data_IF_351755034456
#
_entry.id   IF_351755034456
#
_cell.length_a   1.000
_cell.length_b   1.000
_cell.length_c   1.000
_cell.angle_alpha   90.00
_cell.angle_beta   90.00
_cell.angle_gamma   90.00
#
_symmetry.space_group_name_H-M   'P 1'
#
loop_
_entity.id
_entity.type
_entity.pdbx_description
1 polymer ?
#
# COMPACT_ATOMS: atom_id res chain seq x y z
N UNK A 1 -29.99 6.03 -18.01
CA UNK A 1 -28.68 6.15 -17.22
C UNK A 1 -27.76 7.33 -17.05
N UNK A 2 -27.47 7.51 -15.68
CA UNK A 2 -26.85 8.60 -15.41
C UNK A 2 -25.35 9.45 -15.80
N UNK A 3 -24.92 7.60 -16.17
CA UNK A 3 -22.96 8.03 -16.59
C UNK A 3 -23.12 6.46 -17.53
N UNK A 4 -22.19 6.99 -18.46
CA UNK A 4 -20.95 5.68 -18.88
C UNK A 4 -20.43 4.59 -17.78
N UNK A 5 -19.47 5.64 -17.16
CA UNK A 5 -18.68 4.86 -16.04
C UNK A 5 -19.08 5.59 -14.57
N UNK A 6 -19.70 4.84 -13.68
CA UNK A 6 -19.16 5.33 -12.01
C UNK A 6 -18.12 4.45 -11.17
N UNK A 7 -17.12 5.94 -10.85
CA UNK A 7 -16.04 5.64 -10.13
C UNK A 7 -16.10 5.42 -8.43
N UNK A 8 -15.86 4.49 -7.96
CA UNK A 8 -16.35 4.40 -5.91
C UNK A 8 -14.64 4.87 -5.95
N UNK A 9 -14.82 5.65 -5.28
CA UNK A 9 -13.25 6.05 -4.21
C UNK A 9 -12.52 7.19 -5.16
N UNK A 10 -12.80 8.27 -4.19
CA UNK A 10 -11.71 9.45 -4.66
C UNK A 10 -10.12 9.62 -4.53
N UNK A 11 -9.15 8.78 -4.36
CA UNK A 11 -8.37 8.16 -4.05
C UNK A 11 -7.78 8.57 -5.42
N UNK A 12 -6.11 8.04 -5.20
CA UNK A 12 -5.28 8.27 -6.74
C UNK A 12 -5.83 7.41 -7.58
N UNK A 13 -6.20 6.30 -7.06
CA UNK A 13 -7.22 5.49 -8.63
C UNK A 13 -8.24 6.23 -9.26
N UNK A 14 -9.62 6.89 -8.31
CA UNK A 14 -10.35 7.39 -8.44
C UNK A 14 -10.32 8.69 -9.43
N UNK A 15 -9.03 9.05 -9.38
CA UNK A 15 -8.78 10.68 -10.32
C UNK A 15 -8.59 10.47 -11.30
N UNK A 16 -7.24 9.46 -11.24
CA UNK A 16 -6.64 9.29 -12.88
C UNK A 16 -7.73 8.56 -13.52
N UNK A 17 -8.11 7.38 -12.74
CA UNK A 17 -9.13 7.02 -13.68
C UNK A 17 -10.97 8.17 -14.39
N UNK A 18 -11.09 9.21 -13.36
CA UNK A 18 -12.12 10.06 -13.96
C UNK A 18 -10.97 10.56 -15.28
N UNK A 19 -9.93 10.99 -14.95
CA UNK A 19 -9.19 11.83 -15.92
C UNK A 19 -9.01 10.74 -16.98
N UNK A 20 -8.77 9.86 -17.20
CA UNK A 20 -8.32 8.82 -18.61
C UNK A 20 -9.69 8.83 -18.88
N UNK A 21 -10.71 8.34 -18.25
CA UNK A 21 -11.98 8.46 -19.09
C UNK A 21 -12.69 9.32 -19.80
N UNK A 22 -12.27 10.34 -19.00
CA UNK A 22 -13.14 11.94 -19.45
C UNK A 22 -12.08 12.14 -21.12
N UNK A 23 -10.90 11.59 -20.73
CA UNK A 23 -10.22 12.16 -22.01
C UNK A 23 -10.51 10.87 -23.36
N UNK A 24 -11.06 9.80 -23.01
CA UNK A 24 -11.85 8.64 -23.76
C UNK A 24 -12.97 9.12 -24.46
N UNK A 25 -13.43 10.35 -24.03
CA UNK A 25 -15.19 10.63 -23.91
C UNK A 25 -16.41 9.98 -23.67
N UNK A 26 -15.74 9.52 -22.49
CA UNK A 26 -17.10 8.67 -21.62
C UNK A 26 -17.50 9.95 -20.24
N UNK A 27 -18.63 10.13 -19.98
CA UNK A 27 -19.33 10.66 -19.11
C UNK A 27 -18.83 9.21 -17.45
N UNK A 28 -18.49 10.44 -16.92
CA UNK A 28 -17.67 9.46 -15.71
C UNK A 28 -17.67 10.49 -14.09
N UNK A 29 -18.39 9.93 -13.46
CA UNK A 29 -18.38 10.61 -12.28
C UNK A 29 -17.93 9.40 -11.03
N UNK A 30 -17.15 10.34 -10.26
CA UNK A 30 -16.66 9.84 -8.56
C UNK A 30 -17.91 9.68 -7.69
N UNK A 31 -18.07 8.66 -6.94
CA UNK A 31 -18.46 8.96 -5.52
C UNK A 31 -17.92 8.33 -4.84
N UNK A 32 -17.72 9.75 -3.55
CA UNK A 32 -16.69 9.33 -2.38
C UNK A 32 -17.10 9.38 -1.16
N UNK A 33 -16.96 8.35 -0.14
CA UNK A 33 -17.53 8.89 0.81
C UNK A 33 -16.54 9.90 2.17
N UNK A 34 -16.02 10.20 1.53
CA UNK A 34 -14.88 11.34 1.97
C UNK A 34 -15.26 12.76 1.96
N UNK A 35 -15.33 13.96 2.55
CA UNK A 35 -15.38 15.33 2.12
C UNK A 35 -14.49 16.07 1.66
N UNK A 36 -13.58 14.93 1.05
CA UNK A 36 -12.35 16.00 0.08
C UNK A 36 -11.82 14.58 -0.38
N UNK A 37 -10.76 15.05 -1.93
CA UNK A 37 -9.85 13.80 -2.96
C UNK A 37 -8.60 13.42 -1.80
N UNK A 38 -8.07 12.43 -1.96
CA UNK A 38 -6.62 12.09 -1.32
C UNK A 38 -6.93 10.73 -1.15
N UNK A 39 -8.33 10.19 -0.60
CA UNK A 39 -8.40 8.75 -0.28
C UNK A 39 -7.72 8.13 1.15
N UNK A 40 -6.87 7.63 1.77
CA UNK A 40 -6.12 7.47 2.43
C UNK A 40 -5.45 8.47 3.14
N UNK A 41 -4.63 9.46 2.71
CA UNK A 41 -4.09 10.48 2.60
C UNK A 41 -5.45 12.11 3.27
N UNK A 42 -6.30 11.32 2.93
CA UNK A 42 -7.64 12.44 3.55
C UNK A 42 -7.89 12.19 4.83
N UNK A 43 -7.78 10.74 5.32
CA UNK A 43 -8.01 9.95 6.46
C UNK A 43 -7.02 9.70 7.43
N UNK A 44 -5.72 9.14 7.31
CA UNK A 44 -4.60 9.80 7.72
C UNK A 44 -3.84 10.37 7.97
N UNK A 45 -4.28 10.95 9.68
CA UNK A 45 -3.33 12.01 10.03
C UNK A 45 -2.77 11.50 11.21
N UNK A 46 -2.67 10.06 11.79
CA UNK A 46 -1.95 9.98 12.58
C UNK A 46 -0.84 10.20 12.63
N UNK A 47 0.55 10.75 13.93
CA UNK A 47 1.88 11.06 13.96
C UNK A 47 2.93 10.42 13.05
N UNK A 48 3.58 11.12 12.44
CA UNK A 48 4.51 10.53 11.48
C UNK A 48 4.16 10.39 10.32
N UNK A 49 2.84 9.94 9.85
CA UNK A 49 2.35 9.85 8.71
C UNK A 49 2.68 10.20 7.42
N UNK A 50 3.41 9.45 6.64
CA UNK A 50 3.98 9.87 5.52
C UNK A 50 3.95 8.57 4.63
N UNK A 51 4.50 8.84 3.52
CA UNK A 51 4.96 7.90 2.38
C UNK A 51 6.42 6.88 2.91
N UNK A 52 5.88 5.35 1.83
CA UNK A 52 7.61 5.00 1.76
C UNK A 52 7.62 4.52 0.59
N UNK A 53 7.05 5.41 -0.41
CA UNK A 53 8.04 5.18 -1.61
C UNK A 53 8.32 6.85 -1.86
N UNK A 54 9.83 6.80 -2.72
CA UNK A 54 10.12 8.52 -2.82
C UNK A 54 9.32 9.11 -3.63
N UNK A 55 9.59 10.24 -3.68
CA UNK A 55 9.33 11.42 -4.69
C UNK A 55 10.32 11.22 -5.54
N UNK A 56 10.30 11.05 -7.04
CA UNK A 56 8.81 11.29 -7.74
C UNK A 56 8.09 10.49 -8.07
N UNK A 57 8.30 9.28 -7.27
CA UNK A 57 7.52 7.90 -8.08
C UNK A 57 6.08 7.99 -7.18
N UNK A 58 6.04 8.61 -5.93
CA UNK A 58 4.49 8.50 -5.31
C UNK A 58 3.49 10.16 -5.45
N UNK A 59 3.43 9.57 -7.27
CA UNK A 59 2.77 10.93 -7.86
C UNK A 59 2.17 10.17 -8.95
N UNK A 60 0.72 11.36 -9.60
CA UNK A 60 0.91 11.13 -11.07
C UNK A 60 1.32 11.54 -11.37
N UNK A 61 2.04 10.78 -12.44
CA UNK A 61 3.12 10.92 -14.02
C UNK A 61 2.50 11.83 -14.72
N UNK A 62 1.34 12.45 -14.45
CA UNK A 62 0.61 13.41 -15.35
C UNK A 62 1.30 14.97 -15.82
N UNK A 63 2.07 15.31 -16.95
CA UNK A 63 2.95 16.16 -17.11
C UNK A 63 2.05 17.77 -16.61
N UNK A 64 0.72 17.76 -16.80
CA UNK A 64 0.14 19.09 -16.47
C UNK A 64 0.04 19.06 -14.77
N UNK A 65 -0.02 18.23 -13.95
CA UNK A 65 0.03 18.12 -12.58
C UNK A 65 1.77 18.36 -12.15
N UNK A 66 2.75 17.35 -12.06
CA UNK A 66 3.75 17.63 -11.80
C UNK A 66 4.96 18.39 -12.13
N UNK A 67 4.57 19.26 -13.29
CA UNK A 67 5.39 20.27 -13.60
C UNK A 67 5.02 21.62 -13.20
N UNK A 68 4.20 22.16 -12.32
CA UNK A 68 3.75 23.23 -11.12
C UNK A 68 3.56 22.44 -10.08
N UNK A 69 4.31 21.58 -9.14
CA UNK A 69 4.49 20.86 -8.12
C UNK A 69 5.89 20.45 -7.81
N UNK A 70 5.96 21.05 -6.57
CA UNK A 70 7.10 20.95 -6.43
C UNK A 70 7.10 20.21 -4.76
N UNK A 71 7.84 19.07 -4.25
CA UNK A 71 7.72 18.37 -2.67
C UNK A 71 9.25 18.97 -2.11
N UNK A 72 8.55 19.36 -0.71
CA UNK A 72 9.36 19.71 0.15
C UNK A 72 10.30 18.50 0.44
N UNK A 73 10.17 17.05 0.51
CA UNK A 73 10.65 16.06 1.08
C UNK A 73 10.98 14.89 0.45
N UNK A 74 11.98 14.36 0.35
CA UNK A 74 12.20 13.02 -0.55
C UNK A 74 11.32 12.45 -0.31
N UNK A 75 10.30 12.06 0.87
CA UNK A 75 9.37 11.20 1.81
C UNK A 75 8.31 12.11 2.31
N UNK A 76 7.68 12.82 1.50
CA UNK A 76 6.25 13.78 1.98
C UNK A 76 5.94 13.24 3.58
N UNK A 77 5.00 14.09 4.00
CA UNK A 77 3.84 13.76 4.73
C UNK A 77 2.33 13.68 4.61
N UNK A 78 1.56 13.41 5.54
CA UNK A 78 0.58 13.47 4.66
C UNK A 78 -0.30 15.20 4.67
N UNK A 79 0.50 16.13 5.47
CA UNK A 79 -0.50 16.89 5.22
C UNK A 79 0.24 17.91 3.98
N UNK A 80 1.17 17.36 3.44
CA UNK A 80 1.71 17.96 2.10
C UNK A 80 1.19 17.04 0.99
N UNK A 81 0.86 15.73 1.37
CA UNK A 81 -0.34 14.85 0.01
C UNK A 81 -1.45 15.15 0.28
N UNK A 82 -2.21 15.92 1.18
CA UNK A 82 -3.45 16.63 1.04
C UNK A 82 -3.65 18.18 0.02
N UNK A 83 -2.40 18.19 0.45
CA UNK A 83 -2.07 19.76 -0.60
C UNK A 83 -2.09 19.20 -1.48
N UNK A 84 -1.47 18.20 -2.33
CA UNK A 84 -1.01 17.54 -3.32
C UNK A 84 -2.32 17.08 -4.51
N UNK A 85 -3.14 16.42 -3.57
CA UNK A 85 -4.37 16.31 -3.68
C UNK A 85 -5.53 17.34 -4.10
N UNK A 86 -5.71 18.53 -3.90
CA UNK A 86 -6.04 19.89 -3.53
C UNK A 86 -5.57 20.76 -4.87
N UNK A 87 -4.31 20.26 -5.30
CA UNK A 87 -3.52 20.89 -6.43
C UNK A 87 -3.88 19.88 -7.79
N UNK A 88 -4.00 18.33 -7.78
CA UNK A 88 -4.69 17.62 -8.82
C UNK A 88 -5.59 18.13 -8.96
N UNK A 89 -6.89 18.18 -7.89
CA UNK A 89 -7.71 19.03 -8.42
C UNK A 89 -8.21 20.06 -9.45
N UNK A 90 -7.45 20.93 -8.51
CA UNK A 90 -6.96 22.23 -9.66
C UNK A 90 -6.74 22.35 -10.91
N UNK A 91 -5.76 21.16 -10.99
CA UNK A 91 -5.20 21.42 -12.08
C UNK A 91 -6.19 20.16 -13.43
N UNK A 92 -6.73 19.06 -12.89
CA UNK A 92 -7.78 18.52 -13.46
C UNK A 92 -8.89 18.89 -13.26
N UNK A 93 -9.45 19.29 -12.84
CA UNK A 93 -11.12 20.08 -12.35
C UNK A 93 -11.92 18.42 -11.94
N UNK A 94 -11.18 18.21 -10.30
CA UNK A 94 -12.14 16.49 -10.57
C UNK A 94 -13.30 17.05 -9.70
N UNK A 95 -13.06 17.89 -8.90
CA UNK A 95 -14.27 17.82 -8.44
C UNK A 95 -15.61 18.07 -8.73
N UNK A 96 -15.54 18.95 -9.75
CA UNK A 96 -16.86 19.14 -10.55
C UNK A 96 -17.77 17.39 -11.09
N UNK A 97 -17.15 16.48 -10.90
CA UNK A 97 -17.64 15.03 -11.46
C UNK A 97 -17.27 14.52 -9.98
N UNK A 98 -17.56 15.02 -8.86
CA UNK A 98 -17.44 14.04 -7.49
C UNK A 98 -19.01 14.33 -6.82
N UNK A 99 -19.00 13.46 -6.31
CA UNK A 99 -20.53 13.00 -5.10
C UNK A 99 -19.77 13.17 -3.99
N UNK A 100 -19.44 14.07 -3.09
CA UNK A 100 -18.28 13.86 -1.49
C UNK A 100 -19.69 13.44 -0.53
N UNK A 101 -19.26 13.07 0.33
CA UNK A 101 -19.88 12.47 1.83
C UNK A 101 -21.02 11.44 1.13
N UNK A 102 -20.92 10.59 0.17
CA UNK A 102 -21.62 9.43 0.15
C UNK A 102 -20.84 8.48 -0.43
N UNK A 103 -21.68 7.12 0.39
CA UNK A 103 -21.24 6.01 0.94
C UNK A 103 -21.89 5.45 -0.17
N UNK A 104 -21.64 4.10 -0.60
CA UNK A 104 -21.97 3.12 -2.19
C UNK A 104 -22.59 1.92 -0.62
N UNK A 105 -23.61 1.84 -0.54
CA UNK A 105 -23.84 0.76 0.51
C UNK A 105 -24.70 -0.32 -0.60
N UNK A 106 -24.80 -0.50 -1.78
CA UNK A 106 -25.44 -1.37 -2.47
C UNK A 106 -25.08 -1.32 -4.18
N UNK A 107 -24.62 -2.60 -4.86
CA UNK A 107 -24.02 -2.34 -6.39
C UNK A 107 -24.94 -3.45 -6.99
N UNK A 108 -25.77 -3.26 -7.64
CA UNK A 108 -26.49 -4.72 -8.32
C UNK A 108 -26.67 -4.19 -9.86
N UNK A 109 -26.08 -5.69 -10.55
CA UNK A 109 -26.25 -5.53 -12.11
C UNK A 109 -27.49 -6.48 -12.36
N UNK A 110 -27.85 -5.13 -13.36
CA UNK A 110 -29.33 -5.39 -14.03
C UNK A 110 -29.14 -5.88 -15.32
N UNK A 111 -29.35 -7.20 -15.39
CA UNK A 111 -29.02 -8.30 -16.44
C UNK A 111 -29.88 -7.89 -17.97
N UNK A 112 -31.33 -7.14 -17.71
CA UNK A 112 -32.42 -6.70 -18.70
C UNK A 112 -31.75 -5.47 -18.86
N UNK A 113 -31.37 -4.73 -18.28
CA UNK A 113 -31.17 -3.50 -18.75
C UNK A 113 -29.55 -3.26 -19.37
N UNK A 114 -28.70 -4.25 -18.60
CA UNK A 114 -27.57 -4.17 -18.82
C UNK A 114 -26.86 -3.08 -18.21
N UNK A 115 -27.33 -2.44 -16.68
CA UNK A 115 -26.59 -1.33 -15.93
C UNK A 115 -26.35 -2.15 -15.10
N UNK A 116 -25.16 -1.29 -14.36
CA UNK A 116 -25.05 -1.17 -12.52
C UNK A 116 -26.43 -0.14 -12.17
N UNK A 117 -26.98 -0.63 -10.94
CA UNK A 117 -28.08 -0.24 -10.24
C UNK A 117 -27.04 0.33 -9.00
N UNK A 118 -26.72 1.57 -8.57
CA UNK A 118 -25.75 1.74 -7.11
C UNK A 118 -26.58 2.72 -6.40
N UNK A 119 -27.12 1.71 -5.05
CA UNK A 119 -27.65 2.79 -3.84
C UNK A 119 -26.29 3.28 -2.63
N UNK A 120 -27.03 4.71 -2.62
CA UNK A 120 -25.62 5.33 -1.45
C UNK A 120 -26.46 5.03 -0.17
N UNK A 121 -25.99 5.45 0.79
CA UNK A 121 -26.89 5.64 1.97
C UNK A 121 -27.32 6.53 2.56
N UNK A 122 -27.52 7.96 1.35
CA UNK A 122 -28.52 8.46 1.83
C UNK A 122 -29.63 8.01 0.88
N UNK A 123 -29.75 6.68 0.26
CA UNK A 123 -31.10 6.20 -0.34
C UNK A 123 -31.15 6.70 -2.23
N UNK A 124 -29.85 7.26 -2.06
CA UNK A 124 -30.15 7.75 -4.34
C UNK A 124 -29.54 6.80 -4.45
N UNK A 125 -30.30 6.45 -5.58
CA UNK A 125 -29.67 5.24 -6.86
C UNK A 125 -29.54 6.62 -8.08
N UNK A 126 -28.11 5.44 -8.19
CA UNK A 126 -27.20 6.39 -9.52
C UNK A 126 -27.17 4.99 -10.27
N UNK A 127 -27.38 5.09 -11.72
CA UNK A 127 -27.21 4.10 -12.43
C UNK A 127 -25.88 4.46 -13.96
N UNK A 128 -25.06 3.38 -13.92
CA UNK A 128 -24.18 3.27 -14.76
C UNK A 128 -24.13 2.78 -15.74
N UNK A 129 -23.53 2.62 -16.77
CA UNK A 129 -23.15 1.19 -17.79
C UNK A 129 -21.73 0.38 -17.21
N UNK A 130 -20.85 0.91 -16.98
CA UNK A 130 -19.40 0.62 -16.21
C UNK A 130 -19.32 0.98 -14.53
N UNK A 131 -18.63 0.31 -13.49
CA UNK A 131 -18.61 0.36 -12.54
C UNK A 131 -17.36 0.30 -12.07
N UNK A 132 -16.37 1.08 -11.71
CA UNK A 132 -14.90 1.43 -11.37
C UNK A 132 -14.93 1.17 -9.90
N UNK A 133 -14.57 0.20 -9.15
CA UNK A 133 -13.80 -0.15 -7.69
C UNK A 133 -12.66 0.69 -6.97
N UNK A 134 -12.27 2.05 -7.07
CA UNK A 134 -10.87 2.14 -6.90
C UNK A 134 -10.94 2.53 -5.25
N UNK A 135 -11.68 1.66 -4.55
CA UNK A 135 -11.83 1.91 -2.88
C UNK A 135 -10.71 1.57 -2.27
N UNK A 136 -9.66 1.56 -2.60
CA UNK A 136 -8.34 0.89 -1.78
C UNK A 136 -8.62 -0.26 -0.84
N UNK A 137 -7.62 -0.31 -0.88
CA UNK A 137 -7.52 -1.78 0.23
C UNK A 137 -7.61 -1.56 1.60
N UNK A 138 -7.45 -0.40 2.14
CA UNK A 138 -7.21 0.30 3.37
C UNK A 138 -8.25 1.00 4.30
N UNK A 139 -9.47 1.03 3.49
CA UNK A 139 -10.98 1.67 3.97
C UNK A 139 -11.11 1.25 5.12
N UNK A 140 -11.74 -0.03 5.23
CA UNK A 140 -12.11 -0.92 6.05
C UNK A 140 -11.06 -1.39 7.15
N UNK A 141 -11.33 -0.56 8.52
CA UNK A 141 -10.42 -0.93 10.27
C UNK A 141 -10.33 -2.33 10.18
N UNK A 142 -9.35 -3.22 10.90
CA UNK A 142 -9.68 -4.24 11.32
C UNK A 142 -9.12 -3.75 12.67
N UNK A 143 -10.11 -4.08 13.78
CA UNK A 143 -10.04 -3.52 15.18
C UNK A 143 -10.49 -5.25 15.74
N UNK A 144 -8.86 -5.69 16.24
CA UNK A 144 -8.73 -6.89 17.05
C UNK A 144 -10.03 -6.39 18.76
N UNK A 145 -10.35 -8.12 18.74
CA UNK A 145 -11.36 -7.87 19.81
C UNK A 145 -11.20 -8.08 20.96
N UNK A 146 -10.80 -7.49 22.22
CA UNK A 146 -10.07 -7.76 23.10
C UNK A 146 -11.07 -8.00 24.19
N UNK A 147 -11.06 -8.87 25.47
CA UNK A 147 -11.84 -8.71 26.20
C UNK A 147 -11.56 -7.70 27.40
N UNK A 148 -12.66 -7.02 27.54
CA UNK A 148 -12.50 -6.38 28.42
C UNK A 148 -12.17 -4.27 28.04
N UNK A 149 -12.41 -4.24 26.86
CA UNK A 149 -12.35 -3.52 25.80
C UNK A 149 -13.13 -2.06 26.19
N UNK A 150 -13.82 -2.14 26.51
CA UNK A 150 -15.13 -0.98 26.80
C UNK A 150 -14.90 -0.86 27.94
N UNK A 151 -14.31 -1.44 29.16
CA UNK A 151 -13.94 -0.96 30.38
C UNK A 151 -12.86 -0.11 30.00
N UNK A 152 -12.22 0.49 29.48
CA UNK A 152 -10.91 0.90 29.73
C UNK A 152 -11.14 2.60 29.82
N UNK A 153 -10.97 3.25 30.40
CA UNK A 153 -10.87 4.62 31.02
C UNK A 153 -10.69 5.80 29.95
N UNK A 154 -9.49 4.96 29.59
CA UNK A 154 -8.55 6.08 28.53
C UNK A 154 -9.27 6.26 26.90
N UNK A 155 -8.39 6.98 26.43
CA UNK A 155 -8.86 6.79 24.75
C UNK A 155 -8.08 6.00 23.98
N UNK A 156 -8.68 5.13 23.27
CA UNK A 156 -8.69 4.01 22.08
C UNK A 156 -8.45 4.91 21.11
N UNK A 157 -8.03 4.72 19.79
CA UNK A 157 -7.64 5.16 18.63
C UNK A 157 -7.17 4.91 17.78
N UNK A 158 -7.61 4.25 16.63
CA UNK A 158 -7.22 3.33 15.16
C UNK A 158 -6.91 4.25 14.93
N UNK A 159 -5.29 4.18 14.21
CA UNK A 159 -4.77 5.34 12.95
C UNK A 159 -5.64 5.39 11.80
N UNK A 160 -6.34 5.00 11.50
CA UNK A 160 -7.25 5.19 10.03
C UNK A 160 -8.27 5.73 10.84
N UNK A 161 -8.69 6.43 12.22
CA UNK A 161 -9.19 7.64 12.46
C UNK A 161 -8.79 8.31 13.50
N UNK A 162 -7.43 8.45 13.30
CA UNK A 162 -7.02 9.39 14.14
C UNK A 162 -7.72 10.95 13.77
N UNK A 163 -8.02 12.05 15.16
CA UNK A 163 -9.01 12.72 15.18
C UNK A 163 -7.91 14.25 14.29
N UNK A 164 -8.63 14.47 13.43
CA UNK A 164 -7.96 15.67 12.42
C UNK A 164 -7.34 16.67 13.66
N UNK A 165 -8.36 16.94 14.83
CA UNK A 165 -7.66 18.26 15.83
C UNK A 165 -5.84 17.40 16.34
N UNK A 166 -5.74 16.29 16.35
CA UNK A 166 -4.68 15.46 16.80
C UNK A 166 -5.39 15.24 18.52
N UNK A 167 -4.12 14.55 19.09
CA UNK A 167 -4.03 14.01 20.60
C UNK A 167 -3.17 14.75 21.19
N UNK A 168 -3.40 15.59 22.36
CA UNK A 168 -2.34 15.62 23.44
C UNK A 168 -2.10 14.25 23.98
N UNK A 169 -0.76 14.39 23.73
CA UNK A 169 0.35 13.23 24.11
C UNK A 169 1.26 13.56 25.70
N UNK A 170 1.42 14.59 25.60
CA UNK A 170 2.73 14.66 26.46
C UNK A 170 2.19 14.49 27.93
N UNK A 171 3.17 14.11 28.57
CA UNK A 171 3.16 13.65 29.96
C UNK A 171 2.26 12.62 30.08
N UNK A 172 1.45 11.61 29.44
CA UNK A 172 0.70 10.49 28.86
C UNK A 172 1.16 8.96 29.01
N UNK A 173 0.69 8.56 29.46
CA UNK A 173 0.93 6.84 29.04
C UNK A 173 0.74 6.48 27.80
N UNK A 174 0.86 5.90 27.16
CA UNK A 174 0.74 5.44 26.11
C UNK A 174 1.13 4.22 25.51
N UNK A 175 -0.12 3.27 24.26
CA UNK A 175 0.61 2.27 24.45
C UNK A 175 -0.25 1.75 22.54
N UNK A 176 1.16 1.37 21.97
CA UNK A 176 0.93 1.27 20.18
C UNK A 176 1.20 -0.32 20.74
N UNK A 177 -0.17 -1.28 20.21
CA UNK A 177 -0.13 -2.10 19.31
C UNK A 177 0.12 -2.80 18.20
N UNK A 178 1.10 -3.39 17.84
CA UNK A 178 1.95 -3.80 16.64
C UNK A 178 3.25 -3.03 16.20
N UNK A 179 3.24 -3.66 15.59
CA UNK A 179 5.53 -2.92 14.86
C UNK A 179 4.99 -3.34 13.30
N UNK A 180 3.87 -2.83 12.45
CA UNK A 180 3.94 -2.76 11.10
C UNK A 180 4.10 -1.10 11.04
N UNK A 181 4.13 -0.73 9.41
CA UNK A 181 4.70 0.53 9.00
C UNK A 181 4.26 2.09 9.93
N UNK A 182 2.96 1.71 10.52
CA UNK A 182 2.34 2.86 10.91
C UNK A 182 2.79 3.29 12.45
N UNK A 183 3.06 1.44 13.09
CA UNK A 183 3.61 1.60 14.43
C UNK A 183 5.10 2.05 14.42
N UNK A 184 5.82 1.76 13.73
CA UNK A 184 7.07 2.34 13.16
C UNK A 184 6.95 3.80 13.25
N UNK A 185 6.23 4.22 12.05
CA UNK A 185 6.16 5.50 12.30
C UNK A 185 5.40 6.36 13.45
N UNK A 186 4.40 5.88 14.10
CA UNK A 186 4.02 6.72 15.56
C UNK A 186 4.74 6.38 16.35
N UNK A 187 5.83 5.55 16.78
CA UNK A 187 6.65 5.44 17.74
C UNK A 187 8.11 6.92 17.07
N UNK A 188 8.32 6.68 16.41
CA UNK A 188 9.90 7.70 16.03
C UNK A 188 9.18 9.03 16.12
N UNK A 189 7.99 9.84 16.30
CA UNK A 189 6.91 11.11 16.52
C UNK A 189 6.41 10.57 18.13
N UNK A 190 5.90 9.82 18.60
CA UNK A 190 5.73 9.49 19.94
C UNK A 190 6.59 9.28 20.86
N UNK A 191 7.67 8.40 20.95
CA UNK A 191 8.77 8.22 21.92
C UNK A 191 9.26 9.63 21.96
N UNK A 192 9.41 10.85 21.26
CA UNK A 192 9.79 11.69 21.75
C UNK A 192 9.14 13.29 22.56
N UNK A 193 7.90 13.23 22.26
CA UNK A 193 6.94 14.45 22.90
C UNK A 193 7.28 13.60 24.67
N UNK A 194 7.05 14.78 25.11
CA UNK A 194 7.74 15.53 26.63
C UNK A 194 6.71 14.68 27.76
N UNK A 195 7.62 13.50 28.60
CA UNK A 195 6.94 13.44 29.47
C UNK A 195 6.30 11.78 29.03
N UNK A 196 5.98 11.60 27.84
CA UNK A 196 5.27 10.40 27.52
C UNK A 196 6.39 8.96 27.75
N UNK A 197 5.77 7.85 28.56
CA UNK A 197 5.96 6.91 28.93
C UNK A 197 5.23 5.77 27.81
N UNK A 198 6.11 5.20 26.39
CA UNK A 198 5.39 4.44 25.25
C UNK A 198 5.54 3.05 26.24
N UNK A 199 4.64 2.64 25.71
CA UNK A 199 4.72 0.89 25.40
C UNK A 199 4.75 0.58 24.57
N UNK A 200 5.30 -0.54 23.68
CA UNK A 200 5.14 -0.94 22.38
C UNK A 200 5.43 -2.60 22.35
N UNK A 201 3.63 -2.87 21.96
CA UNK A 201 3.50 -4.80 21.70
C UNK A 201 4.24 -4.95 20.65
N UNK A 202 4.65 -5.79 20.46
CA UNK A 202 5.87 -6.31 19.38
C UNK A 202 4.69 -7.66 19.04
N UNK A 203 4.67 -8.31 18.19
CA UNK A 203 4.23 -9.76 17.99
C UNK A 203 5.05 -10.11 17.05
N UNK A 204 5.39 -9.65 16.15
CA UNK A 204 6.41 -9.86 14.77
C UNK A 204 7.31 -9.01 14.59
N UNK A 205 8.80 -9.19 14.57
CA UNK A 205 9.15 -8.19 14.22
C UNK A 205 9.32 -7.41 13.04
N UNK A 206 9.26 -6.16 13.12
CA UNK A 206 9.68 -5.58 11.72
C UNK A 206 10.95 -5.34 11.08
N UNK A 207 11.15 -5.84 10.20
CA UNK A 207 12.64 -6.19 9.52
C UNK A 207 12.28 -4.40 8.64
N UNK A 208 12.68 -3.14 9.50
CA UNK A 208 12.76 -1.79 8.79
C UNK A 208 13.73 -0.99 8.51
N UNK A 209 13.97 -0.66 7.20
CA UNK A 209 15.27 -0.41 6.29
C UNK A 209 15.27 1.24 6.45
N UNK A 210 16.31 1.65 6.49
CA UNK A 210 16.87 3.48 6.47
C UNK A 210 15.87 3.73 5.54
N UNK A 211 15.04 4.68 5.82
CA UNK A 211 14.68 5.90 4.85
C UNK A 211 15.74 6.75 3.95
N UNK A 212 16.04 7.70 4.86
CA UNK A 212 17.05 8.31 4.27
C UNK A 212 16.01 9.66 3.77
N UNK A 213 15.74 10.35 4.83
CA UNK A 213 14.69 11.30 4.70
C UNK A 213 15.51 12.24 4.61
N UNK A 214 15.02 13.38 3.65
CA UNK A 214 15.68 14.60 3.53
C UNK A 214 14.84 15.59 2.91
N UNK A 215 15.06 16.74 3.32
CA UNK A 215 14.51 17.93 2.56
C UNK A 215 15.27 17.67 1.09
N UNK A 216 14.48 18.27 -0.11
CA UNK A 216 14.71 18.66 -1.64
C UNK A 216 14.47 19.95 -2.07
N UNK A 217 15.43 20.55 -2.60
CA UNK A 217 15.23 21.99 -3.13
C UNK A 217 14.72 22.24 -3.88
N UNK A 218 14.28 23.52 -4.42
CA UNK A 218 13.22 23.78 -5.85
C UNK A 218 14.35 23.53 -7.02
N UNK A 219 15.86 23.50 -6.76
CA UNK A 219 16.78 23.40 -7.77
C UNK A 219 17.06 22.11 -8.29
N UNK A 220 17.10 21.32 -7.47
CA UNK A 220 17.03 20.08 -7.00
C UNK A 220 15.97 19.26 -7.95
N UNK A 221 14.96 19.64 -7.38
CA UNK A 221 13.17 19.35 -8.00
C UNK A 221 13.06 19.83 -9.81
N UNK A 222 13.48 20.41 -9.90
CA UNK A 222 13.42 21.73 -11.77
C UNK A 222 14.64 20.83 -12.65
N UNK A 223 15.81 20.57 -11.15
CA UNK A 223 16.86 19.52 -12.58
C UNK A 223 16.06 18.12 -12.88
N UNK A 224 15.18 17.32 -11.60
CA UNK A 224 14.68 15.75 -11.76
C UNK A 224 13.37 16.19 -12.76
N UNK A 225 12.75 17.41 -12.72
CA UNK A 225 11.47 17.32 -13.48
C UNK A 225 12.04 17.15 -14.88
N UNK A 226 12.78 17.72 -15.58
CA UNK A 226 13.56 17.22 -16.98
C UNK A 226 13.85 15.97 -17.30
N UNK A 227 13.84 15.09 -16.43
CA UNK A 227 14.05 13.63 -16.69
C UNK A 227 13.04 12.89 -15.88
N UNK A 228 11.80 13.29 -15.61
CA UNK A 228 10.61 12.85 -14.68
C UNK A 228 9.94 11.45 -16.00
N UNK A 229 9.63 12.09 -16.88
CA UNK A 229 9.48 11.21 -18.30
C UNK A 229 10.09 9.57 -18.22
N UNK A 230 11.77 10.36 -18.07
CA UNK A 230 12.19 8.55 -18.26
C UNK A 230 11.62 8.08 -16.83
N UNK A 231 12.71 8.94 -15.64
CA UNK A 231 11.73 8.28 -14.60
C UNK A 231 10.65 7.26 -14.26
N UNK A 232 9.64 7.93 -14.57
CA UNK A 232 8.40 7.46 -14.53
C UNK A 232 8.27 6.21 -15.41
N UNK A 233 8.92 6.13 -16.94
CA UNK A 233 9.09 4.94 -17.89
C UNK A 233 9.54 3.86 -16.71
N UNK A 234 11.06 4.48 -16.40
CA UNK A 234 11.66 3.05 -15.58
C UNK A 234 10.98 2.56 -14.39
N UNK A 235 9.90 3.11 -13.99
CA UNK A 235 9.37 2.58 -12.90
C UNK A 235 8.43 1.82 -13.29
N UNK A 236 7.68 2.01 -14.09
CA UNK A 236 6.28 1.13 -14.90
C UNK A 236 7.42 0.03 -15.36
N UNK A 237 8.57 0.28 -16.09
CA UNK A 237 9.47 -0.97 -16.41
C UNK A 237 10.53 -1.84 -15.44
N UNK A 238 10.09 -1.46 -14.23
CA UNK A 238 10.64 -2.42 -12.98
C UNK A 238 9.51 -2.92 -12.39
N UNK A 239 9.91 -4.26 -11.53
CA UNK A 239 9.27 -4.95 -11.35
C UNK A 239 8.43 -4.85 -9.85
N UNK A 240 8.93 -3.96 -9.15
CA UNK A 240 8.12 -3.11 -8.00
C UNK A 240 7.78 -1.75 -8.23
N UNK A 241 7.57 -0.99 -9.27
CA UNK A 241 7.37 0.16 -9.89
C UNK A 241 8.32 1.32 -8.74
N UNK A 242 9.42 0.92 -8.92
CA UNK A 242 10.83 1.81 -8.12
C UNK A 242 12.02 1.61 -8.87
N UNK A 243 12.20 1.93 -9.91
CA UNK A 243 13.72 1.95 -10.78
C UNK A 243 15.10 1.47 -10.04
N UNK A 244 14.77 0.48 -9.07
CA UNK A 244 16.13 -0.25 -8.26
C UNK A 244 15.82 -1.37 -8.91
N UNK A 245 16.48 -1.68 -10.27
CA UNK A 245 16.98 -2.85 -10.10
C UNK A 245 18.27 -3.90 -9.40
N UNK A 246 18.20 -5.26 -8.85
CA UNK A 246 19.61 -5.64 -8.69
C UNK A 246 20.38 -6.33 -9.57
N UNK A 247 21.27 -6.61 -9.48
CA UNK A 247 22.64 -7.50 -10.05
C UNK A 247 21.37 -8.59 -10.77
N UNK A 248 21.94 -9.28 -12.32
CA UNK A 248 21.35 -10.39 -12.78
C UNK A 248 21.68 -11.58 -12.25
N UNK A 249 22.81 -11.77 -11.58
CA UNK A 249 23.55 -12.83 -10.83
C UNK A 249 22.51 -13.67 -9.66
N UNK A 250 22.72 -14.28 -9.30
CA UNK A 250 22.78 -15.06 -8.53
C UNK A 250 23.24 -15.10 -6.91
N UNK A 251 23.16 -14.93 -5.90
CA UNK A 251 24.06 -14.61 -4.73
C UNK A 251 25.33 -15.94 -4.28
N UNK A 252 25.21 -16.75 -5.25
CA UNK A 252 25.81 -17.70 -4.49
C UNK A 252 27.27 -17.51 -5.43
N UNK A 253 27.27 -16.71 -6.98
CA UNK A 253 27.84 -16.60 -7.60
C UNK A 253 29.05 -15.61 -7.45
N UNK A 254 28.44 -14.21 -6.39
CA UNK A 254 29.47 -13.87 -5.33
C UNK A 254 30.25 -13.71 -4.58
N UNK A 255 31.46 -13.43 -4.30
CA UNK A 255 32.62 -13.40 -3.10
C UNK A 255 31.63 -12.47 -2.10
N UNK A 256 31.78 -12.68 -0.96
CA UNK A 256 31.34 -12.13 0.62
C UNK A 256 31.44 -10.81 0.41
N UNK A 257 33.05 -10.53 0.41
CA UNK A 257 33.29 -8.90 -0.01
C UNK A 257 32.62 -7.83 -0.88
N UNK A 258 32.33 -8.43 -2.51
CA UNK A 258 30.65 -8.23 -3.48
C UNK A 258 29.76 -8.24 -3.06
N UNK A 259 29.43 -9.02 -2.13
CA UNK A 259 27.68 -9.00 -1.32
C UNK A 259 27.84 -7.62 -0.57
N UNK A 260 28.60 -7.86 0.36
CA UNK A 260 28.59 -6.84 1.44
C UNK A 260 28.96 -5.66 0.80
N UNK A 261 29.57 -5.38 -0.09
CA UNK A 261 30.01 -3.96 -0.90
C UNK A 261 28.68 -3.27 -1.33
N UNK A 262 27.86 -4.44 -1.91
CA UNK A 262 26.81 -4.14 -3.00
C UNK A 262 25.71 -3.71 -1.67
N UNK A 263 25.62 -4.55 -0.69
CA UNK A 263 24.53 -4.59 0.32
C UNK A 263 24.60 -2.88 1.00
N UNK A 264 25.68 -2.40 1.67
CA UNK A 264 26.57 -1.48 1.55
C UNK A 264 25.80 -0.36 0.67
N UNK A 265 26.11 -0.29 -0.56
CA UNK A 265 25.64 0.68 -1.45
C UNK A 265 24.02 1.12 -1.35
N UNK A 266 23.11 0.23 -1.00
CA UNK A 266 22.03 -0.08 -1.35
C UNK A 266 21.53 0.75 0.23
N UNK A 267 21.95 -0.18 1.12
CA UNK A 267 21.71 1.04 2.87
C UNK A 267 22.23 2.19 2.61
N UNK A 268 22.83 2.55 1.80
CA UNK A 268 23.58 3.80 1.77
C UNK A 268 22.41 4.93 1.02
N UNK A 269 21.74 4.02 0.10
CA UNK A 269 20.83 4.56 -0.66
C UNK A 269 19.50 5.16 -0.15
N UNK A 270 18.67 4.02 1.24
CA UNK A 270 18.17 3.73 1.97
C UNK A 270 16.75 3.48 0.73
N UNK A 271 15.73 4.55 1.95
CA UNK A 271 14.53 4.01 0.75
C UNK A 271 14.04 2.19 0.57
N UNK A 272 13.69 1.25 -0.53
CA UNK A 272 13.35 0.70 -0.90
C UNK A 272 14.41 -0.36 -1.72
N UNK A 273 15.48 0.78 -2.01
CA UNK A 273 16.61 0.13 -2.51
C UNK A 273 17.19 -1.53 -2.50
N UNK A 274 17.37 -1.66 -0.37
CA UNK A 274 17.76 -2.41 -0.14
C UNK A 274 16.64 -3.94 -0.15
N UNK A 275 15.48 -3.38 -0.21
CA UNK A 275 14.83 -4.68 -0.36
C UNK A 275 14.49 -5.13 -2.02
N UNK A 276 14.57 -4.24 -2.74
CA UNK A 276 14.29 -4.04 -4.51
C UNK A 276 15.27 -4.57 -5.68
N UNK A 277 16.71 -4.29 -4.70
CA UNK A 277 18.06 -3.91 -5.60
C UNK A 277 18.59 -5.40 -5.20
N UNK A 278 17.97 -6.46 -4.71
CA UNK A 278 18.83 -7.85 -4.16
C UNK A 278 19.46 -8.22 -5.41
N UNK A 279 19.71 -9.81 -5.37
CA UNK A 279 20.00 -10.70 -6.36
C UNK A 279 19.00 -11.62 -6.56
N UNK A 280 18.77 -12.03 -7.71
CA UNK A 280 17.60 -12.68 -8.35
C UNK A 280 17.40 -13.93 -7.43
N UNK A 281 18.31 -14.54 -7.12
CA UNK A 281 17.87 -15.68 -6.14
C UNK A 281 16.95 -15.52 -4.40
N UNK A 282 17.16 -13.96 -4.11
CA UNK A 282 16.24 -13.73 -2.63
C UNK A 282 15.14 -14.64 -2.33
N UNK A 283 14.76 -14.53 -3.15
CA UNK A 283 13.36 -14.70 -3.10
C UNK A 283 12.94 -16.70 -3.27
N UNK A 284 13.99 -17.15 -3.87
CA UNK A 284 13.62 -18.67 -4.18
C UNK A 284 14.43 -19.57 -3.57
N UNK A 285 16.08 -18.81 -3.02
CA UNK A 285 16.89 -19.09 -2.31
C UNK A 285 17.10 -18.91 -0.95
N UNK A 286 16.69 -20.49 -0.04
CA UNK A 286 16.51 -19.53 1.42
C UNK A 286 17.62 -19.35 2.12
N UNK A 287 19.33 -20.06 1.65
CA UNK A 287 20.47 -19.32 2.14
C UNK A 287 21.26 -18.20 1.66
N UNK A 288 20.74 -17.54 0.40
CA UNK A 288 21.05 -16.37 -0.21
C UNK A 288 20.01 -15.23 0.77
N UNK A 289 18.27 -15.74 1.05
CA UNK A 289 17.81 -14.75 1.88
C UNK A 289 18.10 -14.66 3.37
N UNK A 290 18.76 -15.69 4.20
CA UNK A 290 19.39 -15.55 5.28
C UNK A 290 20.47 -14.84 5.32
N UNK A 291 21.58 -14.98 4.34
CA UNK A 291 22.21 -13.62 4.65
C UNK A 291 22.26 -12.17 4.24
N UNK A 292 21.04 -11.98 3.79
CA UNK A 292 20.88 -10.79 3.84
C UNK A 292 19.73 -10.28 5.19
N UNK A 293 19.37 -11.05 5.67
CA UNK A 293 19.04 -10.99 6.99
C UNK A 293 20.06 -10.77 8.38
N UNK A 294 20.76 -11.56 7.67
CA UNK A 294 22.60 -11.43 8.85
C UNK A 294 23.32 -9.96 8.56
N UNK A 295 23.35 -9.48 7.61
CA UNK A 295 22.97 -8.11 6.77
C UNK A 295 22.76 -7.10 7.84
N UNK A 296 21.43 -7.30 7.39
CA UNK A 296 19.95 -6.08 8.31
C UNK A 296 20.43 -5.99 9.35
N UNK A 297 20.43 -7.36 10.37
CA UNK A 297 20.61 -7.55 11.39
C UNK A 297 22.30 -6.98 12.25
N UNK A 298 23.12 -7.34 11.08
CA UNK A 298 23.98 -6.98 11.41
C UNK A 298 24.18 -4.92 12.00
N UNK A 299 23.66 -4.52 11.06
CA UNK A 299 23.37 -3.27 10.64
C UNK A 299 22.58 -2.75 11.52
N UNK A 300 21.56 -3.40 12.30
CA UNK A 300 20.56 -2.93 13.46
C UNK A 300 20.95 -3.08 14.41
N UNK A 301 21.63 -4.11 15.26
CA UNK A 301 21.73 -4.59 16.51
C UNK A 301 22.57 -3.39 16.84
N UNK A 302 23.71 -2.89 16.58
CA UNK A 302 24.43 -1.75 17.08
C UNK A 302 24.02 -0.41 17.48
N UNK A 303 22.32 -0.41 16.95
CA UNK A 303 21.49 0.73 17.46
C UNK A 303 20.48 0.77 18.55
N UNK A 304 20.48 -0.70 18.66
CA UNK A 304 20.16 -1.37 20.22
C UNK A 304 20.49 -1.40 21.40
N UNK A 305 21.11 -0.54 22.56
CA UNK A 305 21.99 -1.17 23.03
C UNK A 305 21.48 -2.13 24.31
N UNK A 306 19.95 -2.02 24.71
CA UNK A 306 19.49 -2.97 25.76
C UNK A 306 19.23 -4.48 25.08
N UNK A 307 19.39 -5.13 25.63
CA UNK A 307 20.24 -6.44 25.09
C UNK A 307 18.91 -6.96 24.96
N UNK A 308 17.60 -7.25 26.31
CA UNK A 308 16.47 -7.30 26.25
C UNK A 308 15.19 -6.72 24.71
N UNK A 309 15.42 -5.48 24.53
CA UNK A 309 14.72 -5.21 23.65
C UNK A 309 15.68 -5.65 22.35
N UNK A 310 16.73 -5.56 22.33
CA UNK A 310 17.78 -5.68 21.13
C UNK A 310 16.93 -7.61 20.54
N UNK A 311 17.35 -8.32 21.54
CA UNK A 311 16.66 -9.57 21.27
C UNK A 311 15.32 -9.61 20.70
N UNK A 312 14.38 -8.85 20.99
CA UNK A 312 12.80 -8.70 20.78
C UNK A 312 13.08 -8.52 19.61
N UNK A 313 13.65 -7.58 18.98
CA UNK A 313 13.63 -6.02 17.82
C UNK A 313 14.37 -6.70 16.91
N UNK A 314 15.70 -7.40 17.26
CA UNK A 314 16.69 -7.90 16.05
C UNK A 314 16.61 -9.48 16.63
N UNK A 315 16.09 -10.40 16.53
CA UNK A 315 16.50 -11.73 16.73
C UNK A 315 17.61 -12.37 16.21
N UNK A 316 18.46 -13.40 16.79
CA UNK A 316 19.38 -13.96 16.00
C UNK A 316 19.01 -14.80 15.16
N UNK A 317 17.46 -15.71 15.29
CA UNK A 317 17.18 -16.38 14.29
C UNK A 317 16.43 -15.49 13.45
N UNK A 318 16.68 -15.72 12.04
CA UNK A 318 15.69 -15.01 11.20
C UNK A 318 13.85 -15.16 11.50
N UNK A 319 13.42 -14.52 11.57
CA UNK A 319 12.03 -14.36 12.21
C UNK A 319 10.76 -15.03 10.93
N UNK A 320 11.31 -15.16 9.72
CA UNK A 320 10.40 -15.09 8.25
C UNK A 320 11.49 -14.77 7.22
N UNK A 321 11.44 -14.98 6.38
CA UNK A 321 12.19 -14.64 4.99
C UNK A 321 11.79 -13.74 5.06
N UNK A 322 13.19 -12.60 4.25
CA UNK A 322 13.45 -11.26 3.85
C UNK A 322 12.01 -11.05 2.69
N UNK A 323 11.78 -9.84 2.75
CA UNK A 323 10.91 -9.53 2.09
C UNK A 323 9.67 -10.13 1.77
N UNK A 324 9.22 -11.40 2.00
CA UNK A 324 8.10 -11.49 2.46
C UNK A 324 7.07 -11.25 3.33
N UNK A 325 7.25 -10.13 3.84
CA UNK A 325 6.73 -8.77 4.56
C UNK A 325 7.05 -8.05 4.13
N UNK A 326 6.48 -6.83 4.02
CA UNK A 326 6.71 -5.51 3.59
C UNK A 326 7.17 -5.49 4.41
N UNK A 327 9.00 -4.37 4.49
CA UNK A 327 9.44 -3.65 5.37
C UNK A 327 8.81 -2.53 5.54
N UNK A 328 9.22 -2.05 6.50
CA UNK A 328 9.01 -0.43 6.67
C UNK A 328 10.42 0.61 6.46
N UNK A 329 10.16 1.78 6.14
CA UNK A 329 11.24 2.94 6.35
C UNK A 329 10.89 3.49 7.54
N UNK A 330 12.08 3.80 7.58
CA UNK A 330 12.01 4.51 9.11
C UNK A 330 13.64 5.31 9.65
N UNK A 331 13.63 6.06 10.15
CA UNK A 331 14.59 7.46 9.93
C UNK A 331 15.69 6.34 11.58
N UNK A 332 14.77 6.79 12.82
CA UNK A 332 15.35 6.53 14.13
C UNK A 332 14.75 5.72 14.90
N UNK A 333 13.52 4.62 14.43
CA UNK A 333 13.06 4.02 14.91
C UNK A 333 13.56 3.01 15.98
N UNK A 334 14.65 2.24 15.80
CA UNK A 334 15.69 1.72 17.19
C UNK A 334 16.22 2.48 17.48
N UNK A 335 16.75 3.45 17.59
CA UNK A 335 16.50 4.57 18.58
C UNK A 335 16.13 4.98 19.77
N UNK A 336 14.48 5.38 18.90
CA UNK A 336 13.18 5.61 19.67
C UNK A 336 13.12 4.22 20.43
N UNK A 337 12.84 3.26 20.00
CA UNK A 337 12.67 2.47 20.84
C UNK A 337 13.64 1.76 22.15
N UNK A 338 15.24 1.76 21.73
CA UNK A 338 15.80 2.47 23.13
C UNK A 338 15.89 2.76 24.21
N UNK A 339 14.98 3.96 23.68
CA UNK A 339 14.91 5.07 24.88
C UNK A 339 14.44 4.58 26.37
N UNK A 340 14.74 4.95 27.42
CA UNK A 340 14.34 4.61 28.63
C UNK A 340 13.09 4.55 28.95
N UNK A 341 12.23 5.76 28.31
CA UNK A 341 10.81 5.95 28.23
C UNK A 341 10.31 5.07 27.35
N UNK A 342 10.45 4.37 26.52
CA UNK A 342 10.01 3.20 25.96
C UNK A 342 10.07 2.44 26.27
N UNK A 343 9.12 1.09 26.72
CA UNK A 343 8.97 -0.38 26.91
C UNK A 343 8.73 -1.16 25.47
N UNK A 344 9.49 -2.11 25.56
CA UNK A 344 8.96 -3.19 24.48
C UNK A 344 8.52 -4.46 24.73
N UNK A 345 7.67 -5.10 24.47
CA UNK A 345 6.84 -6.08 25.07
C UNK A 345 6.41 -7.05 23.89
N UNK A 346 7.56 -8.48 24.04
CA UNK A 346 7.10 -9.33 22.96
C UNK A 346 5.90 -10.44 23.43
N UNK A 347 4.91 -9.82 22.14
CA UNK A 347 3.57 -10.68 22.93
C UNK A 347 3.33 -12.03 22.32
N UNK A 348 4.20 -12.69 21.42
CA UNK A 348 4.50 -13.76 21.90
C UNK A 348 4.90 -14.88 22.68
N UNK A 349 5.43 -13.92 23.87
CA UNK A 349 5.65 -14.75 25.07
C UNK A 349 4.60 -14.14 26.21
N UNK A 350 4.19 -13.09 26.01
CA UNK A 350 3.28 -12.11 26.66
C UNK A 350 1.86 -11.80 26.01
N UNK A 351 1.31 -12.62 25.43
CA UNK A 351 0.00 -12.32 24.39
C UNK A 351 -1.10 -11.18 25.22
N UNK A 352 -1.70 -10.48 24.17
CA UNK A 352 -2.64 -9.28 25.00
C UNK A 352 -4.03 -10.11 25.35
N UNK A 353 -4.46 -10.41 26.80
CA UNK A 353 -5.24 -11.19 27.43
C UNK A 353 -6.62 -10.89 27.35
N UNK A 354 -7.08 -9.20 28.02
CA UNK A 354 -7.98 -8.72 28.24
C UNK A 354 -7.27 -7.14 28.76
N UNK A 355 -8.42 -6.38 28.90
CA UNK A 355 -8.16 -4.66 28.86
C UNK A 355 -9.27 -5.15 29.51
N UNK A 356 -8.56 -3.21 30.89
CA UNK A 356 -8.60 -3.28 32.52
C UNK A 356 -9.47 -1.78 32.27
N UNK A 357 -9.86 -1.40 33.09
CA UNK A 357 -10.00 0.40 33.17
C UNK A 357 -8.82 1.15 33.26
N UNK A 358 -7.23 0.56 33.44
CA UNK A 358 -6.25 0.93 33.72
C UNK A 358 -5.12 0.51 32.44
N UNK A 359 -5.59 -0.26 31.49
CA UNK A 359 -4.78 -0.82 30.51
C UNK A 359 -4.54 -2.36 30.12
N UNK A 360 -3.80 -2.66 29.15
CA UNK A 360 -3.54 -3.83 28.71
C UNK A 360 -3.44 -4.97 29.42
N UNK A 361 -3.73 -5.94 29.28
CA UNK A 361 -3.20 -7.34 29.52
C UNK A 361 -2.88 -8.29 28.18
N UNK A 362 -1.86 -8.47 27.67
CA UNK A 362 -1.47 -9.07 26.32
C UNK A 362 -1.78 -10.23 25.96
N UNK A 363 -2.62 -10.43 24.08
CA UNK A 363 -2.18 -11.46 23.67
C UNK A 363 -2.74 -11.10 22.21
N UNK A 364 -2.07 -11.83 21.41
CA UNK A 364 -1.30 -11.13 19.64
C UNK A 364 -2.05 -11.19 18.47
N UNK A 365 -1.54 -10.23 17.27
CA UNK A 365 -1.55 -10.06 16.17
C UNK A 365 -1.38 -9.27 15.33
N UNK A 366 -1.28 -9.61 13.70
CA UNK A 366 -0.35 -8.74 12.74
C UNK A 366 -0.52 -7.83 11.37
N UNK A 367 0.51 -7.45 10.16
CA UNK A 367 0.17 -7.30 9.00
C UNK A 367 0.95 -5.94 8.06
N UNK A 368 1.05 -5.67 6.94
CA UNK A 368 1.70 -5.48 6.06
C UNK A 368 1.29 -4.56 4.74
N UNK A 369 2.09 -4.13 3.74
CA UNK A 369 1.61 -3.67 2.44
C UNK A 369 2.68 -2.76 1.62
N UNK A 370 2.76 -2.83 0.22
CA UNK A 370 3.53 -2.25 -0.87
C UNK A 370 3.58 -0.75 -1.67
N UNK A 371 4.09 -0.47 -3.09
CA UNK A 371 3.64 0.98 -3.50
C UNK A 371 2.22 0.70 -4.13
N UNK A 372 2.01 1.72 -4.06
CA UNK A 372 0.41 1.46 -4.52
C UNK A 372 0.17 2.49 -6.10
N UNK A 373 0.85 4.11 -6.12
CA UNK A 373 0.37 5.07 -7.35
C UNK A 373 0.61 4.50 -8.86
N UNK A 374 1.83 3.50 -8.94
CA UNK A 374 2.50 3.55 -10.17
C UNK A 374 1.76 2.00 -10.35
N UNK A 375 1.57 0.79 -9.69
CA UNK A 375 0.64 0.23 -10.25
C UNK A 375 -0.34 0.39 -10.45
N UNK A 376 -1.61 1.71 -9.70
CA UNK A 376 -2.81 1.89 -10.29
C UNK A 376 -2.98 2.64 -11.56
N UNK A 377 -1.55 3.32 -11.61
CA UNK A 377 -1.91 3.72 -13.08
C UNK A 377 -2.15 3.01 -14.49
N UNK A 378 -1.05 1.90 -14.31
CA UNK A 378 -1.20 0.60 -15.33
C UNK A 378 -2.41 -0.03 -14.94
N UNK A 379 -2.87 -0.59 -14.15
CA UNK A 379 -4.49 -0.75 -13.72
C UNK A 379 -5.44 0.00 -14.59
N UNK A 380 -5.75 1.62 -14.31
CA UNK A 380 -6.32 2.05 -14.81
C UNK A 380 -6.25 2.53 -16.52
N UNK A 381 -5.33 2.28 -16.71
CA UNK A 381 -4.76 2.33 -18.54
C UNK A 381 -4.75 1.03 -18.87
N UNK A 382 -4.59 -0.15 -18.20
CA UNK A 382 -5.56 -1.01 -19.22
C UNK A 382 -7.45 -1.50 -19.01
N UNK A 383 -7.73 -0.96 -17.93
CA UNK A 383 -9.41 -0.55 -17.51
C UNK A 383 -9.61 0.39 -19.12
N UNK A 384 -9.03 1.15 -19.08
CA UNK A 384 -9.63 2.64 -20.08
C UNK A 384 -9.61 1.59 -21.72
N UNK A 385 -8.15 1.28 -22.00
CA UNK A 385 -8.60 0.51 -23.07
C UNK A 385 -9.36 -0.48 -23.48
N UNK A 386 -9.68 -1.12 -22.30
CA UNK A 386 -10.40 -2.36 -22.17
C UNK A 386 -11.69 -1.68 -22.56
N UNK A 387 -12.46 -0.84 -21.96
CA UNK A 387 -14.04 -0.47 -21.96
C UNK A 387 -13.86 0.57 -23.19
N UNK A 388 -12.21 1.15 -24.05
CA UNK A 388 -12.86 1.77 -25.21
C UNK A 388 -13.10 1.05 -26.13
N UNK A 389 -12.27 -0.54 -26.23
CA UNK A 389 -12.45 -1.91 -26.87
C UNK A 389 -14.41 -2.36 -26.57
N UNK A 390 -14.34 -2.28 -25.56
CA UNK A 390 -16.33 -2.57 -25.51
C UNK A 390 -16.57 -1.93 -26.11
N UNK A 391 -16.50 -0.90 -26.21
CA UNK A 391 -17.23 0.43 -26.94
C UNK A 391 -17.39 0.26 -28.44
N UNK A 392 -16.02 -0.05 -28.72
CA UNK A 392 -16.04 0.08 -30.36
C UNK A 392 -16.72 -1.27 -31.00
N UNK A 393 -16.44 -2.09 -30.37
CA UNK A 393 -17.01 -3.81 -30.11
C UNK A 393 -18.41 -3.68 -30.51
N UNK A 394 -19.20 -2.65 -29.67
CA UNK A 394 -20.66 -2.60 -29.07
C UNK A 394 -20.92 -3.75 -27.94
N UNK A 395 -20.18 -3.96 -27.21
CA UNK A 395 -20.27 -4.67 -26.49
C UNK A 395 -20.95 -4.48 -25.06
N UNK A 396 -22.09 -5.11 -24.83
CA UNK A 396 -23.41 -4.81 -24.03
C UNK A 396 -22.95 -4.98 -22.82
N UNK A 397 -22.47 -6.20 -22.57
CA UNK A 397 -22.21 -6.95 -21.64
C UNK A 397 -20.86 -8.20 -21.38
N UNK A 398 -20.40 -8.13 -20.94
CA UNK A 398 -18.88 -8.79 -20.24
C UNK A 398 -18.81 -9.44 -19.40
N UNK A 399 -18.47 -11.19 -19.25
CA UNK A 399 -18.41 -11.79 -17.97
C UNK A 399 -17.52 -13.17 -18.45
N UNK A 400 -16.28 -12.78 -17.30
CA UNK A 400 -14.94 -14.05 -17.18
C UNK A 400 -15.50 -15.48 -17.48
N UNK A 401 -15.25 -16.18 -18.30
CA UNK A 401 -15.64 -17.81 -18.40
C UNK A 401 -15.38 -18.26 -16.56
N UNK A 402 -15.60 -19.24 -16.40
CA UNK A 402 -15.37 -19.69 -14.89
C UNK A 402 -13.71 -20.42 -15.18
N UNK A 403 -13.55 -20.98 -16.56
CA UNK A 403 -12.22 -21.75 -16.52
C UNK A 403 -11.09 -21.00 -16.63
N UNK A 404 -11.53 -19.66 -17.26
CA UNK A 404 -10.66 -18.40 -17.36
C UNK A 404 -9.77 -17.93 -15.76
N UNK A 405 -11.46 -17.64 -15.03
CA UNK A 405 -11.13 -17.35 -13.51
C UNK A 405 -9.92 -18.71 -12.53
N UNK A 406 -10.63 -19.56 -12.99
CA UNK A 406 -9.54 -20.75 -12.37
C UNK A 406 -8.20 -20.69 -12.84
N UNK A 407 -7.88 -20.86 -14.25
CA UNK A 407 -6.97 -20.46 -14.92
C UNK A 407 -6.16 -19.55 -14.33
N UNK A 408 -6.48 -18.64 -14.18
CA UNK A 408 -5.87 -17.80 -13.24
C UNK A 408 -5.35 -17.71 -11.84
N UNK A 409 -6.26 -18.29 -11.50
CA UNK A 409 -6.18 -18.25 -9.74
C UNK A 409 -4.82 -19.85 -9.52
N UNK A 410 -4.96 -20.67 -10.83
CA UNK A 410 -3.59 -21.76 -10.92
C UNK A 410 -2.59 -20.61 -11.03
N UNK A 411 -2.26 -19.68 -11.42
CA UNK A 411 -0.87 -19.11 -12.40
C UNK A 411 -0.60 -18.15 -11.12
N UNK A 412 -1.50 -17.62 -10.48
CA UNK A 412 -0.70 -16.57 -9.43
C UNK A 412 -0.58 -17.58 -7.84
N UNK A 413 -1.16 -19.04 -8.06
CA UNK A 413 -0.85 -19.82 -6.76
C UNK A 413 0.15 -20.34 -7.11
N UNK A 414 0.61 -20.71 -8.55
CA UNK A 414 2.05 -21.44 -9.16
C UNK A 414 3.16 -20.29 -8.90
N UNK A 415 2.93 -19.51 -9.05
CA UNK A 415 4.06 -18.10 -8.69
C UNK A 415 4.25 -18.10 -7.04
N UNK A 416 2.95 -18.20 -6.51
CA UNK A 416 3.44 -17.96 -5.07
C UNK A 416 4.00 -19.25 -4.30
N UNK A 417 3.72 -20.56 -4.78
CA UNK A 417 4.59 -21.58 -4.38
C UNK A 417 6.09 -21.85 -4.78
N UNK A 418 6.44 -21.01 -5.72
CA UNK A 418 7.59 -21.11 -6.71
C UNK A 418 8.64 -20.27 -5.88
N UNK A 419 7.71 -19.46 -4.73
CA UNK A 419 8.61 -18.07 -4.32
C UNK A 419 8.44 -18.60 -2.57
N UNK A 420 9.20 -17.91 -1.45
CA UNK A 420 9.72 -18.31 0.02
C UNK A 420 8.44 -17.50 0.57
N UNK A 421 7.25 -16.75 -0.18
CA UNK A 421 6.04 -16.13 0.21
C UNK A 421 5.16 -17.57 0.51
N UNK A 422 5.70 -18.72 0.29
CA UNK A 422 4.66 -19.86 0.49
C UNK A 422 5.41 -20.70 1.89
N UNK A 423 6.11 -19.88 3.00
CA UNK A 423 6.67 -20.05 4.15
C UNK A 423 6.08 -19.26 4.78
N UNK A 424 5.39 -18.01 4.59
CA UNK A 424 5.22 -17.03 5.43
C UNK A 424 3.67 -16.98 5.88
N UNK A 425 3.60 -17.62 6.81
CA UNK A 425 2.29 -18.01 7.36
C UNK A 425 1.01 -17.00 8.06
N UNK A 426 2.41 -15.70 8.18
CA UNK A 426 1.33 -15.01 8.76
C UNK A 426 1.35 -13.24 7.78
N UNK A 427 1.71 -13.36 6.72
CA UNK A 427 1.66 -12.52 6.18
C UNK A 427 0.34 -12.02 5.21
N UNK A 428 -0.07 -10.88 5.33
CA UNK A 428 -1.56 -10.70 4.89
C UNK A 428 -1.46 -11.01 3.27
N UNK A 429 -0.83 -10.89 2.15
CA UNK A 429 -0.39 -11.19 0.92
C UNK A 429 -0.97 -12.68 0.77
N UNK A 430 -0.89 -13.14 1.74
CA UNK A 430 -2.04 -14.82 1.78
C UNK A 430 -3.27 -14.62 2.60
N UNK A 431 -3.71 -13.27 3.38
CA UNK A 431 -4.73 -13.27 4.05
C UNK A 431 -4.58 -14.02 6.06
N UNK A 432 -3.27 -14.47 5.63
CA UNK A 432 -2.76 -14.98 6.72
C UNK A 432 -2.53 -13.91 8.32
N UNK A 433 -3.35 -12.94 8.47
CA UNK A 433 -2.99 -12.02 8.99
C UNK A 433 -3.99 -12.21 9.92
N UNK A 434 -5.33 -12.19 9.66
CA UNK A 434 -6.52 -12.27 10.00
C UNK A 434 -6.94 -13.83 10.74
N UNK A 435 -7.29 -13.91 11.71
CA UNK A 435 -7.33 -14.91 12.29
C UNK A 435 -9.12 -15.79 11.35
N UNK A 436 -8.79 -17.46 11.18
CA UNK A 436 -10.05 -18.03 10.78
C UNK A 436 -10.10 -18.00 9.33
N UNK A 437 -9.40 -16.41 8.59
CA UNK A 437 -9.53 -16.31 7.15
C UNK A 437 -9.04 -17.42 6.35
N UNK A 438 -9.49 -17.95 4.83
CA UNK A 438 -8.93 -18.57 4.58
C UNK A 438 -7.71 -17.89 3.75
N UNK A 439 -6.30 -18.73 3.59
CA UNK A 439 -5.22 -18.65 3.56
C UNK A 439 -5.08 -18.55 1.56
N UNK A 440 -4.93 -17.53 1.10
CA UNK A 440 -4.96 -18.09 -0.09
C UNK A 440 -3.88 -16.21 -0.92
N UNK A 441 -3.19 -16.91 -1.66
CA UNK A 441 -2.74 -15.57 -2.67
C UNK A 441 -3.55 -14.31 -2.75
N UNK A 442 -3.04 -13.02 -2.80
CA UNK A 442 -4.43 -12.05 -2.90
C UNK A 442 -3.49 -11.39 -3.90
N UNK A 443 -2.20 -11.33 -3.95
CA UNK A 443 -1.49 -10.49 -4.65
C UNK A 443 -0.87 -11.37 -6.12
N UNK A 444 -0.92 -10.56 -7.09
CA UNK A 444 0.56 -11.12 -8.26
C UNK A 444 1.21 -10.79 -8.03
N UNK A 445 2.53 -11.92 -8.01
CA UNK A 445 3.78 -11.83 -7.20
C UNK A 445 4.98 -11.72 -8.66
N UNK A 446 4.62 -11.29 -9.98
CA UNK A 446 5.25 -11.75 -10.89
C UNK A 446 5.73 -10.48 -11.55
N UNK A 447 5.47 -9.40 -11.06
CA UNK A 447 5.82 -8.26 -11.20
C UNK A 447 4.57 -7.51 -12.17
N UNK A 448 5.18 -6.03 -12.59
CA UNK A 448 3.99 -5.20 -13.54
C UNK A 448 4.08 -5.53 -14.83
N UNK A 449 5.26 -5.64 -15.17
CA UNK A 449 5.36 -6.33 -16.69
C UNK A 449 4.86 -7.38 -17.53
N UNK A 450 4.99 -8.54 -16.05
CA UNK A 450 4.41 -9.85 -16.83
C UNK A 450 2.61 -9.64 -16.50
N UNK A 451 2.27 -9.13 -15.64
CA UNK A 451 1.09 -9.16 -14.92
C UNK A 451 0.48 -8.21 -15.97
N UNK A 452 0.76 -6.69 -16.92
CA UNK A 452 0.40 -6.63 -17.77
C UNK A 452 0.12 -7.68 -18.92
N UNK A 453 1.43 -8.07 -18.93
CA UNK A 453 1.07 -8.91 -20.61
C UNK A 453 0.04 -9.80 -20.28
N UNK A 454 0.18 -10.88 -19.24
CA UNK A 454 -1.24 -11.56 -19.05
C UNK A 454 -2.92 -10.69 -18.83
N UNK A 455 -2.56 -9.52 -18.51
CA UNK A 455 -4.03 -8.93 -18.70
C UNK A 455 -4.11 -8.51 -20.11
N UNK A 456 -3.27 -8.16 -21.13
CA UNK A 456 -3.21 -8.07 -22.67
C UNK A 456 -3.70 -9.19 -23.32
N UNK A 457 -3.10 -10.22 -23.32
CA UNK A 457 -3.57 -11.70 -23.41
C UNK A 457 -4.54 -12.32 -23.59
N UNK A 458 -5.23 -11.87 -21.82
CA UNK A 458 -6.49 -12.42 -21.63
C UNK A 458 -7.77 -12.09 -22.14
N UNK A 459 -7.40 -10.80 -22.78
CA UNK A 459 -8.50 -9.93 -23.72
C UNK A 459 -8.40 -10.00 -24.58
N UNK A 460 -7.30 -10.08 -25.47
CA UNK A 460 -7.08 -10.40 -27.12
C UNK A 460 -8.43 -10.37 -28.15
N UNK A 461 -8.70 -11.74 -27.61
CA UNK A 461 -9.94 -11.86 -28.55
C UNK A 461 -10.92 -12.35 -28.09
N UNK A 462 -11.29 -12.34 -27.06
CA UNK A 462 -12.92 -12.42 -26.03
C UNK A 462 -13.06 -13.94 -25.71
N UNK A 463 -11.93 -15.06 -26.19
CA UNK A 463 -12.13 -15.89 -25.72
C UNK A 463 -12.04 -16.56 -24.03
N UNK A 464 -11.82 -15.87 -23.53
CA UNK A 464 -11.82 -15.92 -22.06
C UNK A 464 -13.13 -15.61 -21.48
N UNK A 465 -14.06 -14.89 -22.09
CA UNK A 465 -15.22 -14.38 -21.71
C UNK A 465 -15.85 -14.84 -22.63
N UNK A 466 -17.78 -14.88 -21.81
CA UNK A 466 -19.02 -14.33 -22.25
C UNK A 466 -19.05 -13.29 -22.82
N UNK A 467 -19.22 -12.91 -23.81
CA UNK A 467 -19.93 -11.79 -24.74
C UNK A 467 -21.27 -11.45 -25.23
N UNK A 468 -22.08 -10.48 -24.61
CA UNK A 468 -23.23 -10.05 -25.37
C UNK A 468 -23.20 -9.02 -26.34
N UNK A 469 -23.42 -8.91 -27.87
CA UNK A 469 -22.76 -7.90 -28.69
C UNK A 469 -24.67 -6.99 -28.67
N UNK A 470 -24.39 -5.83 -28.18
CA UNK A 470 -25.33 -5.17 -28.60
C UNK A 470 -25.92 -5.06 -30.48
N UNK A 471 -27.44 -5.27 -30.60
CA UNK A 471 -28.35 -5.12 -31.96
C UNK A 471 -27.91 -3.38 -31.96
N UNK A 472 -27.43 -3.24 -32.78
CA UNK A 472 -27.28 -1.30 -32.59
C UNK A 472 -28.77 -0.90 -33.34
N UNK A 473 -29.31 0.16 -32.47
CA UNK A 473 -29.97 0.89 -32.82
C UNK A 473 -29.11 2.46 -33.81
N UNK A 474 -28.78 2.70 -34.63
CA UNK A 474 -28.26 3.65 -35.06
C UNK A 474 -28.95 5.15 -34.78
N UNK A 475 -28.26 5.87 -33.95
CA UNK A 475 -29.07 7.08 -33.63
C UNK A 475 -27.73 7.82 -34.15
#
# INVERSE_FOLDING_TARGET
MDYDVLIIGGGFGGCYALHQLRKSGFSAHIVEAGSALGGVWHRNSYPGARVDSETPYYQLSLREVWKDWTWSQRFPGHAELKRYFTHVDKVLDISKDVSYNTVVVGADFDTVTAKWIIETDSGRIITSRFLVTATGSSIKRYEPEFAGKDLFKGIIVHPAAWPVSGIDLENKRVAIIGSGATGVQCVQEIAKQPGVKLTVYVRNVNIALPMRQREISELEQDSLKAIYKTLFRLARDSSAGLPCDGPTQVTKETTTEEREAWWEELWKRGAFNFQTGQYTDFLVDAEANRLIYEFWAKKTKCRVQNPKKRAILVPDKQPFPFGTKRSSLEQDYYECMDQDNVEVVDVKKTSIREWTARGIVTEDAPTALTNAPVFIEQQVDFITDFLVKLRMEKITSIEPRRSAEEHWKKTVQAIHEALLFSKSDTSWYVGGNIPGKKKEQLNYLGGIPQYLKECREGTKDWSNFNVVVGVGNAV
#
